data_IF_505781059874
#
_entry.id   IF_505781059874
#
_cell.length_a   1.000
_cell.length_b   1.000
_cell.length_c   1.000
_cell.angle_alpha   90.00
_cell.angle_beta   90.00
_cell.angle_gamma   90.00
#
_symmetry.space_group_name_H-M   'P 1'
#
loop_
_entity.id
_entity.type
_entity.pdbx_description
1 polymer ?
#
# COMPACT_ATOMS: atom_id res chain seq x y z
N UNK A 1 45.17 -46.74 31.75
CA UNK A 1 44.74 -45.99 32.71
C UNK A 1 44.69 -44.98 31.07
N UNK A 2 43.17 -44.76 30.69
CA UNK A 2 43.04 -43.25 29.39
C UNK A 2 42.08 -42.44 29.78
N UNK A 3 42.31 -41.57 30.09
CA UNK A 3 41.57 -40.57 30.68
C UNK A 3 40.92 -39.98 29.37
N UNK A 4 39.06 -40.17 29.36
CA UNK A 4 38.37 -39.53 28.36
C UNK A 4 38.26 -38.12 28.59
N UNK A 5 38.59 -37.27 27.70
CA UNK A 5 37.41 -36.05 27.36
C UNK A 5 36.49 -35.76 27.05
N UNK A 6 35.99 -34.71 28.53
CA UNK A 6 34.69 -34.86 27.93
C UNK A 6 34.38 -32.97 26.75
N UNK A 7 33.87 -33.58 25.92
CA UNK A 7 33.22 -32.26 24.46
C UNK A 7 32.60 -31.21 25.49
N UNK A 8 32.52 -30.33 25.88
CA UNK A 8 31.65 -29.36 25.98
C UNK A 8 30.52 -29.07 24.61
N UNK A 9 29.32 -29.21 24.87
CA UNK A 9 28.90 -28.64 23.96
C UNK A 9 28.24 -27.36 23.78
N UNK A 10 29.06 -26.43 23.40
CA UNK A 10 28.61 -25.24 22.62
C UNK A 10 27.17 -24.88 22.34
N UNK A 11 27.08 -24.57 23.45
CA UNK A 11 25.72 -23.52 23.07
C UNK A 11 25.70 -22.53 21.96
N UNK A 12 25.34 -22.59 20.59
CA UNK A 12 25.47 -21.29 19.66
C UNK A 12 24.74 -20.41 20.46
N UNK A 13 25.54 -19.39 20.06
CA UNK A 13 24.65 -17.82 20.91
C UNK A 13 23.33 -17.87 20.29
N UNK A 14 22.19 -17.36 21.10
CA UNK A 14 21.20 -16.93 20.25
C UNK A 14 21.23 -15.75 19.54
N UNK A 15 21.51 -15.57 18.14
CA UNK A 15 21.36 -14.00 17.52
C UNK A 15 20.20 -12.65 18.25
N UNK A 16 20.34 -12.06 17.65
CA UNK A 16 19.46 -11.12 18.34
C UNK A 16 18.35 -11.47 17.44
N UNK A 17 18.13 -12.28 16.58
CA UNK A 17 17.41 -11.95 15.36
C UNK A 17 15.99 -12.83 15.64
N UNK A 18 16.02 -14.11 16.90
CA UNK A 18 15.36 -15.14 17.59
C UNK A 18 14.26 -14.82 18.23
N UNK A 19 14.15 -13.35 18.58
CA UNK A 19 13.29 -12.98 19.59
C UNK A 19 12.09 -12.87 19.42
N UNK A 20 11.05 -13.80 19.55
CA UNK A 20 9.55 -13.38 19.94
C UNK A 20 9.20 -12.16 20.14
N UNK A 21 8.47 -11.58 19.34
CA UNK A 21 7.46 -10.09 19.63
C UNK A 21 6.07 -9.98 19.77
N UNK A 22 5.85 -9.12 21.12
CA UNK A 22 4.21 -8.86 21.29
C UNK A 22 3.95 -7.60 20.25
N UNK A 23 3.20 -7.42 19.09
CA UNK A 23 3.39 -6.36 18.29
C UNK A 23 1.93 -5.52 18.15
N UNK A 24 1.62 -4.66 18.54
CA UNK A 24 0.51 -3.88 18.05
C UNK A 24 0.50 -3.12 16.65
N UNK A 25 -0.20 -3.49 15.70
CA UNK A 25 -0.35 -2.78 14.29
C UNK A 25 -1.61 -2.02 14.62
N UNK A 26 -1.91 -0.82 14.39
CA UNK A 26 -2.79 0.40 14.72
C UNK A 26 -3.06 1.15 13.34
N UNK A 27 -4.68 0.95 13.20
CA UNK A 27 -4.59 1.45 12.15
C UNK A 27 -5.01 0.65 10.96
N UNK A 28 -5.70 0.71 9.14
CA UNK A 28 -5.71 -0.03 8.58
C UNK A 28 -5.46 0.80 6.97
N UNK A 29 -4.28 0.73 6.32
CA UNK A 29 -4.53 1.18 4.83
C UNK A 29 -4.38 -0.20 3.55
N UNK A 30 -6.21 -0.31 2.58
CA UNK A 30 -5.91 -1.51 2.07
C UNK A 30 -5.07 -2.57 2.26
N UNK A 31 -5.75 -3.20 3.40
CA UNK A 31 -5.19 -4.71 4.17
C UNK A 31 -3.38 -4.65 4.42
N UNK A 32 -2.67 -3.42 4.33
CA UNK A 32 -1.40 -3.50 4.75
C UNK A 32 -1.15 -4.29 6.15
N UNK A 33 -1.84 -3.98 7.39
CA UNK A 33 -1.69 -4.15 8.33
C UNK A 33 -1.90 -5.66 8.53
N UNK A 34 -3.31 -6.06 8.17
CA UNK A 34 -3.50 -7.35 8.13
C UNK A 34 -2.59 -8.59 7.54
N UNK A 35 -2.30 -7.88 6.52
CA UNK A 35 -1.17 -9.04 5.27
C UNK A 35 0.27 -8.99 6.08
N UNK A 36 0.67 -8.24 6.55
CA UNK A 36 1.69 -8.17 7.67
C UNK A 36 1.56 -8.82 8.73
N UNK A 37 0.54 -8.59 9.28
CA UNK A 37 -0.01 -9.39 10.56
C UNK A 37 0.19 -11.16 10.19
N UNK A 38 -0.54 -11.74 9.19
CA UNK A 38 -0.09 -13.25 8.63
C UNK A 38 1.19 -13.36 8.81
N UNK A 39 1.92 -12.46 8.03
CA UNK A 39 3.26 -12.85 7.95
C UNK A 39 4.09 -12.91 9.16
N UNK A 40 3.87 -11.71 9.74
CA UNK A 40 4.63 -11.98 11.10
C UNK A 40 4.16 -13.17 12.19
N UNK A 41 2.91 -13.50 12.22
CA UNK A 41 2.39 -14.89 12.89
C UNK A 41 3.21 -16.16 12.19
N UNK A 42 3.47 -15.91 10.52
CA UNK A 42 3.99 -17.12 10.25
C UNK A 42 5.36 -17.07 10.75
N UNK A 43 5.70 -15.89 10.97
CA UNK A 43 7.51 -15.80 11.83
C UNK A 43 7.58 -16.33 13.13
N UNK A 44 6.28 -16.51 14.04
CA UNK A 44 6.14 -17.05 15.25
C UNK A 44 5.67 -15.98 15.86
N UNK A 45 5.28 -14.12 15.73
CA UNK A 45 5.18 -13.62 16.81
C UNK A 45 4.15 -13.72 17.22
N UNK A 46 3.34 -12.81 17.97
CA UNK A 46 2.21 -12.43 18.78
C UNK A 46 1.81 -11.13 18.19
N UNK A 47 0.63 -10.99 17.37
CA UNK A 47 0.15 -9.73 16.58
C UNK A 47 -1.23 -9.49 17.02
N UNK A 48 -1.89 -8.42 17.35
CA UNK A 48 -2.77 -7.80 17.30
C UNK A 48 -2.87 -6.71 16.80
N UNK A 49 -4.19 -6.87 15.63
CA UNK A 49 -4.22 -5.83 14.71
C UNK A 49 -5.64 -4.94 15.39
N UNK A 50 -5.94 -3.52 15.53
CA UNK A 50 -6.60 -2.45 15.78
C UNK A 50 -6.73 -1.86 14.47
N UNK A 51 -8.20 -1.80 13.92
CA UNK A 51 -8.29 -1.06 12.77
C UNK A 51 -10.29 -1.15 12.68
N UNK A 52 -10.67 -0.40 11.84
CA UNK A 52 -11.85 -0.45 11.55
C UNK A 52 -12.27 -0.74 9.77
N UNK A 53 -10.83 -1.84 9.37
CA UNK A 53 -11.50 -2.32 8.52
C UNK A 53 -11.27 -2.01 7.37
N UNK A 54 -10.28 -0.47 7.04
CA UNK A 54 -10.88 0.36 5.56
C UNK A 54 -11.57 0.14 5.03
N UNK A 55 -13.08 0.53 6.01
CA UNK A 55 -14.21 0.99 5.03
C UNK A 55 -14.33 -0.17 4.17
N UNK A 56 -14.50 0.19 3.31
CA UNK A 56 -15.35 -0.91 1.67
C UNK A 56 -14.48 -2.23 1.38
N UNK A 57 -13.28 -2.43 2.44
CA UNK A 57 -12.50 -3.90 1.84
C UNK A 57 -13.35 -4.28 2.93
N UNK A 58 -13.44 -4.01 4.30
CA UNK A 58 -13.97 -4.65 5.52
C UNK A 58 -12.77 -5.91 6.09
N UNK A 59 -12.11 -5.05 5.71
CA UNK A 59 -10.04 -6.19 6.10
C UNK A 59 -10.76 -6.74 7.46
N UNK A 60 -9.80 -8.12 7.76
CA UNK A 60 -9.43 -8.50 8.95
C UNK A 60 -9.53 -7.93 10.05
N UNK A 61 -9.36 -8.03 11.53
CA UNK A 61 -9.22 -7.51 12.29
C UNK A 61 -9.30 -8.00 13.65
N UNK A 62 -8.10 -7.81 15.17
CA UNK A 62 -8.10 -8.64 16.47
C UNK A 62 -9.48 -7.88 17.20
N UNK A 63 -9.35 -6.68 17.09
CA UNK A 63 -10.15 -5.27 17.57
C UNK A 63 -10.40 -4.55 16.49
N UNK A 64 -12.15 -4.95 16.63
CA UNK A 64 -13.01 -3.99 15.16
C UNK A 64 -13.62 -2.58 16.01
N UNK A 65 -12.92 -1.06 15.54
CA UNK A 65 -13.15 0.12 16.37
C UNK A 65 -14.12 0.82 15.11
N UNK A 66 -14.15 0.15 14.43
CA UNK A 66 -15.33 0.76 12.92
C UNK A 66 -16.41 1.32 13.99
N UNK A 67 -16.29 2.78 12.83
CA UNK A 67 -17.34 3.71 13.27
C UNK A 67 -19.20 3.22 12.61
N UNK A 68 -19.92 3.55 13.55
CA UNK A 68 -20.87 3.20 12.36
C UNK A 68 -21.72 4.00 11.59
N UNK A 69 -21.48 5.22 12.14
CA UNK A 69 -22.57 6.67 11.48
C UNK A 69 -21.95 7.65 11.49
N UNK A 70 -21.84 8.90 11.14
CA UNK A 70 -21.30 10.50 11.37
C UNK A 70 -21.94 11.07 12.62
N UNK A 71 -22.92 10.61 13.26
CA UNK A 71 -24.03 11.47 14.10
C UNK A 71 -22.99 11.50 15.25
N UNK A 72 -23.57 12.74 16.27
CA UNK A 72 -23.15 13.38 17.62
C UNK A 72 -22.84 12.01 18.35
N UNK A 73 -23.89 11.07 18.41
CA UNK A 73 -23.77 10.08 19.65
C UNK A 73 -23.06 9.09 19.47
N UNK A 74 -22.76 8.73 17.91
CA UNK A 74 -21.73 7.32 17.75
C UNK A 74 -20.52 8.13 17.11
N UNK A 75 -19.91 9.15 17.39
CA UNK A 75 -18.94 10.10 17.85
C UNK A 75 -18.43 10.02 19.44
N UNK A 76 -19.33 9.91 20.30
CA UNK A 76 -19.09 10.04 21.89
C UNK A 76 -18.91 8.62 21.65
N UNK A 77 -19.86 7.92 21.26
CA UNK A 77 -19.83 6.11 21.43
C UNK A 77 -18.40 5.44 21.19
N UNK A 78 -17.67 6.07 19.86
CA UNK A 78 -16.82 6.05 19.10
C UNK A 78 -15.39 6.33 20.27
N UNK A 79 -15.41 7.14 20.64
CA UNK A 79 -14.43 7.86 21.24
C UNK A 79 -14.43 6.88 22.79
N UNK A 80 -15.46 6.45 23.21
CA UNK A 80 -15.69 5.63 24.37
C UNK A 80 -14.88 4.04 24.38
N UNK A 81 -15.56 4.14 22.96
CA UNK A 81 -15.06 2.53 22.66
C UNK A 81 -13.61 2.67 22.50
N UNK A 82 -12.87 3.71 22.15
CA UNK A 82 -11.68 3.90 21.95
C UNK A 82 -10.41 3.72 23.37
N UNK A 83 -11.37 4.72 24.21
CA UNK A 83 -10.89 5.07 25.61
C UNK A 83 -11.09 3.77 26.57
N UNK A 84 -12.19 2.81 26.28
CA UNK A 84 -12.40 1.31 26.50
C UNK A 84 -11.34 0.40 26.37
N UNK A 85 -10.58 0.91 25.10
CA UNK A 85 -9.54 -0.26 24.53
C UNK A 85 -8.25 -0.21 24.98
N UNK A 86 -7.69 1.54 25.47
CA UNK A 86 -6.82 2.27 25.20
C UNK A 86 -5.80 1.33 26.74
N UNK A 87 -6.43 0.96 27.57
CA UNK A 87 -5.70 -0.01 28.84
C UNK A 87 -4.51 -1.30 28.22
N UNK A 88 -5.46 -1.80 26.97
CA UNK A 88 -5.22 -3.25 26.08
C UNK A 88 -3.75 -3.32 25.39
N UNK A 89 -3.57 -1.51 25.37
CA UNK A 89 -2.83 -1.36 24.05
C UNK A 89 -1.21 -0.53 24.69
N UNK A 90 -0.96 -1.25 25.82
CA UNK A 90 0.51 -1.23 26.51
C UNK A 90 1.20 -2.75 26.62
N UNK A 91 2.52 -2.33 27.05
CA UNK A 91 3.18 -3.56 27.12
C UNK A 91 4.04 -4.73 25.98
N UNK A 92 3.51 -3.59 24.55
CA UNK A 92 3.79 -4.20 23.72
C UNK A 92 5.65 -4.38 23.01
N UNK A 93 6.18 -5.11 22.48
CA UNK A 93 7.86 -4.91 22.39
C UNK A 93 7.60 -3.88 21.06
N UNK A 94 6.97 -3.59 19.97
CA UNK A 94 6.57 -2.80 18.95
C UNK A 94 5.15 -2.39 18.62
N UNK A 95 4.73 -0.83 18.30
CA UNK A 95 3.43 -0.55 17.81
C UNK A 95 4.17 0.02 16.75
N UNK A 96 3.38 -0.38 15.88
CA UNK A 96 3.51 0.47 14.35
C UNK A 96 1.74 0.79 13.99
N UNK A 97 1.85 2.23 13.89
CA UNK A 97 0.39 3.16 13.64
C UNK A 97 0.02 3.95 12.18
N UNK A 98 -0.89 4.00 11.61
CA UNK A 98 -1.10 3.69 9.94
C UNK A 98 -1.07 5.37 10.03
N UNK A 99 -0.42 6.15 9.18
CA UNK A 99 0.53 7.37 9.14
C UNK A 99 -0.61 8.61 10.37
N UNK A 100 -1.01 9.51 9.92
CA UNK A 100 -1.31 10.84 11.14
C UNK A 100 -2.63 10.09 11.83
N UNK A 101 -3.62 9.71 10.55
CA UNK A 101 -4.93 10.10 11.12
C UNK A 101 -5.41 8.21 11.10
N UNK A 102 -4.79 7.53 12.20
CA UNK A 102 -4.99 5.80 12.39
C UNK A 102 -6.11 5.59 12.93
N UNK A 103 -6.85 6.31 13.19
CA UNK A 103 -8.51 6.48 13.92
C UNK A 103 -9.13 7.36 12.92
N UNK A 104 -10.62 7.01 13.15
CA UNK A 104 -11.26 8.08 12.59
C UNK A 104 -12.11 8.93 13.60
N UNK A 105 -10.65 10.50 13.76
CA UNK A 105 -10.81 11.44 15.20
C UNK A 105 -9.98 12.38 14.59
N UNK A 106 -10.48 13.54 15.27
CA UNK A 106 -9.55 14.62 14.65
C UNK A 106 -8.31 14.42 14.96
N UNK A 107 -7.15 15.04 14.34
CA UNK A 107 -5.52 14.87 14.03
C UNK A 107 -4.85 15.20 15.47
N UNK A 108 -5.56 15.97 16.31
CA UNK A 108 -4.94 16.40 17.72
C UNK A 108 -4.96 15.27 18.87
N UNK A 109 -6.62 14.31 18.32
CA UNK A 109 -6.95 13.03 19.65
C UNK A 109 -6.06 12.19 18.54
N UNK A 110 -5.81 11.75 17.96
CA UNK A 110 -4.71 10.94 16.80
C UNK A 110 -2.94 10.60 17.51
N UNK A 111 -2.68 12.30 17.68
CA UNK A 111 -1.77 12.69 18.49
C UNK A 111 -1.63 12.74 20.03
N UNK A 112 -2.99 12.77 20.36
CA UNK A 112 -2.67 12.31 22.10
C UNK A 112 -2.69 11.14 22.28
N UNK A 113 -3.26 10.17 21.31
CA UNK A 113 -3.60 8.62 21.62
C UNK A 113 -1.94 7.87 21.17
N UNK A 114 -1.52 8.68 20.05
CA UNK A 114 -0.42 7.89 19.62
C UNK A 114 1.03 8.10 20.91
N UNK A 115 0.85 9.74 21.58
CA UNK A 115 1.78 9.89 22.96
C UNK A 115 1.17 8.85 23.82
N UNK A 116 0.33 8.67 24.25
CA UNK A 116 0.00 7.22 24.92
C UNK A 116 0.31 6.32 24.97
N UNK A 117 0.33 5.86 23.36
CA UNK A 117 1.02 4.43 22.95
C UNK A 117 2.68 4.29 23.25
N UNK A 118 3.39 5.71 22.85
CA UNK A 118 4.73 5.80 22.91
C UNK A 118 4.81 5.73 24.13
N UNK A 119 3.83 6.25 25.14
CA UNK A 119 4.37 6.29 27.00
C UNK A 119 4.28 4.82 27.39
N UNK A 120 3.89 4.22 26.80
CA UNK A 120 3.15 2.20 27.37
C UNK A 120 3.78 1.34 26.54
N UNK A 121 4.79 1.66 25.76
CA UNK A 121 5.17 0.74 24.85
C UNK A 121 6.78 0.71 24.59
N UNK A 122 7.47 -0.50 24.05
CA UNK A 122 9.05 0.14 24.26
C UNK A 122 8.91 0.84 22.78
N UNK A 123 8.66 0.15 21.36
CA UNK A 123 9.09 1.11 20.43
C UNK A 123 7.73 1.51 19.74
N UNK A 124 7.54 2.62 18.83
CA UNK A 124 6.56 2.62 18.43
C UNK A 124 7.61 3.73 16.77
N UNK A 125 6.56 2.90 15.77
CA UNK A 125 6.40 3.17 14.48
C UNK A 125 5.41 4.07 13.92
N UNK A 126 6.14 5.01 13.16
CA UNK A 126 5.18 5.65 11.51
C UNK A 126 5.26 4.65 10.54
N UNK A 127 4.11 4.26 10.30
CA UNK A 127 3.76 3.79 8.44
C UNK A 127 3.22 5.22 7.59
N UNK A 128 4.22 5.61 6.56
CA UNK A 128 3.44 6.23 5.59
C UNK A 128 3.18 5.87 4.44
N UNK A 129 1.87 5.79 4.76
CA UNK A 129 1.13 4.50 3.91
C UNK A 129 -0.07 5.31 3.48
N UNK A 130 -0.13 6.40 3.46
CA UNK A 130 -1.34 7.22 2.30
C UNK A 130 -1.03 8.52 2.31
N UNK A 131 -2.26 9.52 1.91
CA UNK A 131 -2.00 11.09 2.09
C UNK A 131 -1.71 11.50 3.25
N UNK A 132 -0.69 12.36 3.18
CA UNK A 132 -0.28 13.01 4.09
C UNK A 132 0.13 14.32 4.38
N UNK A 133 0.59 15.19 5.77
CA UNK A 133 1.41 16.37 4.90
C UNK A 133 2.87 16.36 4.49
N UNK A 134 3.37 15.34 4.50
CA UNK A 134 4.80 15.06 3.53
C UNK A 134 4.74 14.97 2.46
N UNK A 135 4.11 14.02 1.94
CA UNK A 135 3.72 13.48 0.42
C UNK A 135 2.75 14.66 0.20
N UNK A 136 1.82 15.27 0.71
CA UNK A 136 1.57 16.55 0.19
C UNK A 136 2.49 17.59 0.26
N UNK A 137 3.58 18.16 0.93
CA UNK A 137 4.55 18.93 0.88
C UNK A 137 5.49 18.57 -0.74
N UNK A 138 5.75 17.35 -0.69
CA UNK A 138 6.42 17.16 -1.90
C UNK A 138 5.92 17.07 -2.89
N UNK A 139 4.47 17.02 -3.33
CA UNK A 139 3.74 17.46 -4.18
C UNK A 139 3.44 19.03 -4.74
N UNK A 140 3.84 19.76 -3.70
CA UNK A 140 4.03 21.02 -3.84
C UNK A 140 4.82 21.59 -4.05
N UNK A 141 6.06 20.74 -4.36
CA UNK A 141 7.23 21.72 -3.92
C UNK A 141 8.68 21.56 -5.40
N UNK A 142 7.69 21.04 -6.49
CA UNK A 142 8.01 21.39 -7.84
C UNK A 142 8.96 20.52 -7.89
N UNK A 143 9.65 19.59 -7.68
CA UNK A 143 11.27 19.06 -7.38
C UNK A 143 10.75 17.72 -7.39
N UNK A 144 10.23 17.19 -6.48
CA UNK A 144 9.97 15.93 -5.95
C UNK A 144 9.35 14.99 -7.36
N UNK A 145 8.76 15.37 -7.83
CA UNK A 145 7.35 14.44 -8.89
C UNK A 145 7.34 15.66 -10.40
N UNK A 146 7.44 14.55 -11.08
CA UNK A 146 6.96 15.29 -12.37
C UNK A 146 5.58 15.29 -12.39
N UNK A 147 4.84 14.22 -11.70
CA UNK A 147 3.47 14.34 -11.36
C UNK A 147 2.99 13.66 -10.54
N UNK A 148 1.79 13.77 -10.03
CA UNK A 148 0.99 13.48 -8.55
C UNK A 148 -0.73 13.60 -8.90
N UNK A 149 -1.17 13.40 -7.81
CA UNK A 149 -2.75 13.51 -7.96
C UNK A 149 -2.74 14.75 -7.52
N UNK A 150 -1.60 15.71 -7.22
CA UNK A 150 -1.93 17.32 -7.21
C UNK A 150 -1.72 18.29 -8.62
N UNK A 151 -0.86 17.37 -9.06
CA UNK A 151 -0.54 18.31 -10.27
C UNK A 151 0.48 17.20 -11.28
N UNK A 152 0.43 17.93 -12.72
CA UNK A 152 1.24 17.03 -14.01
C UNK A 152 2.03 18.79 -14.53
N UNK A 153 3.73 18.33 -14.01
CA UNK A 153 3.98 19.64 -13.93
C UNK A 153 3.78 20.70 -13.13
N UNK A 154 3.86 21.73 -13.59
CA UNK A 154 2.91 23.06 -12.43
C UNK A 154 1.72 23.06 -13.26
N UNK A 155 1.02 22.17 -13.50
CA UNK A 155 -0.34 23.04 -13.57
C UNK A 155 -1.14 21.42 -12.50
N UNK A 156 -2.19 22.35 -12.34
CA UNK A 156 -2.63 21.70 -10.67
C UNK A 156 -4.13 20.87 -11.87
N UNK A 157 -3.96 19.59 -11.11
CA UNK A 157 -5.54 18.55 -11.52
C UNK A 157 -6.88 19.18 -11.43
N UNK A 158 -7.24 19.87 -10.76
CA UNK A 158 -8.03 20.55 -10.45
C UNK A 158 -9.53 19.40 -9.92
N UNK A 159 -8.88 18.49 -9.11
CA UNK A 159 -9.97 17.72 -8.82
C UNK A 159 -11.11 18.14 -7.76
N UNK A 160 -12.23 17.82 -7.99
CA UNK A 160 -13.10 18.26 -6.90
C UNK A 160 -12.63 18.15 -5.26
N UNK A 161 -12.33 17.75 -4.88
CA UNK A 161 -11.84 17.52 -3.81
C UNK A 161 -9.89 18.59 -3.43
N UNK A 162 -9.46 18.85 -4.74
CA UNK A 162 -8.37 19.49 -4.60
C UNK A 162 -8.18 20.33 -3.49
N UNK A 163 -8.94 21.29 -3.19
CA UNK A 163 -8.91 22.38 -2.24
C UNK A 163 -9.05 21.98 -0.92
N UNK A 164 -9.81 20.96 -0.73
CA UNK A 164 -9.92 20.51 0.81
C UNK A 164 -8.99 19.15 1.37
N UNK A 165 -8.28 18.88 0.22
CA UNK A 165 -7.15 17.93 0.70
C UNK A 165 -6.21 18.44 0.92
N UNK A 166 -6.34 19.94 0.36
CA UNK A 166 -4.79 21.06 0.42
C UNK A 166 -5.01 21.61 2.28
N UNK A 167 -6.39 22.09 2.08
CA UNK A 167 -6.79 22.48 3.55
C UNK A 167 -6.49 21.73 4.81
N UNK A 168 -6.61 20.22 4.41
CA UNK A 168 -6.26 18.92 5.35
C UNK A 168 -5.32 18.97 5.66
N UNK A 169 -4.27 18.89 5.02
CA UNK A 169 -2.82 18.63 5.27
C UNK A 169 -1.52 19.31 5.30
N UNK A 170 -2.50 20.76 4.48
CA UNK A 170 -1.68 21.95 5.55
C UNK A 170 -1.71 22.44 6.35
N UNK A 171 -2.93 22.29 7.17
CA UNK A 171 -3.67 22.61 8.08
C UNK A 171 -3.77 22.06 9.20
N UNK A 172 -5.00 20.98 9.62
CA UNK A 172 -4.91 20.51 10.91
C UNK A 172 -4.18 19.48 10.95
N UNK A 173 -3.93 18.25 9.92
CA UNK A 173 -2.67 17.66 9.83
C UNK A 173 -1.59 17.65 10.07
N UNK A 174 -0.83 18.93 9.56
CA UNK A 174 0.14 19.15 9.77
C UNK A 174 1.31 18.97 10.68
N UNK A 175 0.74 19.44 12.05
CA UNK A 175 1.40 19.29 13.40
C UNK A 175 1.16 17.92 13.63
N UNK A 176 0.22 17.16 13.82
CA UNK A 176 -0.08 16.18 14.00
C UNK A 176 1.20 15.28 13.70
N UNK A 177 1.10 15.21 12.32
CA UNK A 177 2.08 14.57 11.73
C UNK A 177 3.78 14.95 11.86
N UNK A 178 4.26 15.99 11.93
CA UNK A 178 5.21 16.33 12.25
C UNK A 178 5.70 15.76 13.64
N UNK A 179 5.04 15.92 14.49
CA UNK A 179 5.47 16.02 15.73
C UNK A 179 5.03 14.27 16.11
N UNK A 180 4.53 13.31 15.28
CA UNK A 180 4.72 11.89 15.51
C UNK A 180 5.72 11.23 14.55
N UNK A 181 5.73 12.16 13.25
CA UNK A 181 7.21 11.85 12.72
C UNK A 181 8.47 11.75 13.47
N UNK A 182 9.18 12.81 14.21
CA UNK A 182 9.95 13.61 14.60
C UNK A 182 9.79 12.08 15.88
N UNK A 183 8.71 11.99 16.88
CA UNK A 183 8.79 11.34 17.89
C UNK A 183 8.99 10.06 17.97
N UNK A 184 8.38 8.82 16.55
CA UNK A 184 8.41 7.64 16.36
C UNK A 184 9.91 7.12 16.29
N UNK A 185 10.40 5.53 16.61
CA UNK A 185 11.88 5.56 16.79
C UNK A 185 11.62 5.28 15.43
N UNK A 186 10.92 5.03 14.08
CA UNK A 186 11.24 5.19 12.87
C UNK A 186 9.91 5.08 11.62
N UNK A 187 10.64 5.37 10.26
CA UNK A 187 9.43 5.52 9.69
C UNK A 187 9.89 4.98 8.59
N UNK A 188 8.72 4.23 7.89
CA UNK A 188 8.16 3.04 7.23
C UNK A 188 7.59 3.42 5.74
N UNK A 189 7.91 3.38 4.81
CA UNK A 189 7.56 4.23 3.83
C UNK A 189 6.82 2.96 2.43
N UNK A 190 6.12 2.74 2.27
CA UNK A 190 5.29 1.20 1.57
C UNK A 190 5.51 2.04 -0.35
N UNK A 191 5.75 2.56 -0.89
CA UNK A 191 5.99 3.10 -1.97
C UNK A 191 6.74 4.21 -2.04
N UNK A 192 7.91 4.24 -3.70
CA UNK A 192 8.82 5.17 -3.47
C UNK A 192 8.45 6.61 -3.20
N UNK A 193 7.00 7.04 -3.81
CA UNK A 193 6.84 8.36 -3.21
C UNK A 193 6.78 8.68 -2.10
N UNK A 194 5.93 7.91 -1.15
CA UNK A 194 5.93 7.93 0.56
C UNK A 194 7.69 8.39 0.90
N UNK A 195 8.61 7.16 -0.08
CA UNK A 195 9.90 7.51 0.75
C UNK A 195 10.29 8.65 0.42
N UNK A 196 10.18 9.03 -0.94
CA UNK A 196 11.15 10.26 -1.46
C UNK A 196 10.69 11.31 -0.39
N UNK A 197 8.85 11.67 -0.31
CA UNK A 197 8.85 12.53 0.46
C UNK A 197 8.81 12.79 1.85
N UNK A 198 9.82 11.73 3.09
CA UNK A 198 9.87 11.46 4.16
C UNK A 198 11.61 11.67 4.16
N UNK A 199 12.24 11.62 2.96
CA UNK A 199 13.61 11.14 2.93
C UNK A 199 14.61 12.87 3.24
N UNK A 200 13.80 13.79 2.69
CA UNK A 200 14.85 14.87 3.44
C UNK A 200 14.79 15.39 4.78
N UNK A 201 13.81 14.71 5.46
CA UNK A 201 13.68 15.35 6.89
C UNK A 201 14.06 14.01 8.05
N UNK A 202 14.53 12.51 7.25
CA UNK A 202 13.78 11.40 8.26
C UNK A 202 14.98 10.39 7.82
N UNK A 203 15.93 10.64 6.84
CA UNK A 203 16.99 9.65 6.17
C UNK A 203 17.12 8.71 7.45
N UNK A 204 17.93 9.15 8.67
CA UNK A 204 18.82 8.29 9.31
C UNK A 204 17.53 7.05 9.97
N UNK A 205 16.24 7.61 10.10
CA UNK A 205 15.44 6.39 10.79
C UNK A 205 13.90 6.30 9.80
N UNK A 206 14.28 6.44 8.57
CA UNK A 206 13.59 6.07 6.72
C UNK A 206 13.95 4.70 6.98
N UNK A 207 12.99 3.69 6.42
CA UNK A 207 12.84 2.81 5.94
C UNK A 207 12.09 2.60 4.42
N UNK A 208 12.29 1.81 3.26
CA UNK A 208 11.54 1.34 2.67
C UNK A 208 10.95 0.19 2.86
N UNK A 209 9.56 -0.03 3.01
CA UNK A 209 9.52 -1.61 3.27
C UNK A 209 8.32 -1.61 2.02
N UNK A 210 8.26 -3.02 1.09
CA UNK A 210 7.24 -2.62 0.14
C UNK A 210 5.81 -3.56 0.70
N UNK A 211 4.49 -3.09 0.30
CA UNK A 211 3.78 -3.32 0.52
C UNK A 211 3.26 -4.95 0.55
N UNK A 212 3.10 -5.80 1.79
CA UNK A 212 2.90 -7.28 1.44
C UNK A 212 1.66 -7.89 1.23
N UNK A 213 2.33 -8.92 -0.15
CA UNK A 213 1.00 -9.74 -0.66
C UNK A 213 1.12 -11.28 -0.14
N UNK A 214 -0.09 -11.28 0.31
CA UNK A 214 -0.43 -13.15 0.83
C UNK A 214 -0.75 -13.93 -0.55
N UNK A 215 0.23 -14.59 -1.08
CA UNK A 215 0.21 -15.26 -2.59
C UNK A 215 -0.92 -16.09 -2.18
N UNK A 216 -0.68 -16.83 -1.60
CA UNK A 216 -1.93 -18.05 -1.51
C UNK A 216 -3.60 -17.63 -1.46
N UNK A 217 -3.55 -16.62 -1.19
CA UNK A 217 -4.71 -15.91 -0.95
C UNK A 217 -5.70 -15.03 -2.74
N UNK A 218 -3.84 -15.38 -3.29
CA UNK A 218 -4.04 -15.24 -5.02
C UNK A 218 -3.90 -16.04 -5.63
N UNK A 219 -4.48 -17.33 -6.07
CA UNK A 219 -4.15 -18.33 -6.65
C UNK A 219 -4.03 -17.84 -8.47
N UNK A 220 -2.76 -18.20 -8.74
CA UNK A 220 -2.30 -17.81 -10.35
C UNK A 220 -3.62 -18.08 -11.47
N UNK A 221 -3.81 -17.13 -12.51
CA UNK A 221 -4.02 -17.67 -13.20
C UNK A 221 -3.59 -17.46 -14.75
N UNK A 222 -3.26 -18.49 -15.55
CA UNK A 222 -2.74 -18.36 -16.83
C UNK A 222 -3.23 -17.30 -18.11
N UNK A 223 -2.66 -16.29 -18.38
CA UNK A 223 -2.93 -15.94 -20.02
C UNK A 223 -2.43 -17.12 -21.29
N UNK A 224 -3.43 -17.58 -21.54
CA UNK A 224 -3.33 -18.12 -22.99
C UNK A 224 -2.39 -17.59 -24.06
N UNK A 225 -1.04 -17.91 -24.22
CA UNK A 225 0.11 -17.77 -25.56
C UNK A 225 -0.72 -17.60 -26.62
N UNK A 226 -2.02 -17.39 -26.86
CA UNK A 226 -2.32 -17.02 -28.26
C UNK A 226 -4.23 -16.26 -27.51
N UNK A 227 -4.46 -15.06 -27.79
CA UNK A 227 -5.71 -14.47 -27.27
C UNK A 227 -6.57 -13.99 -28.19
N UNK A 228 -7.74 -14.19 -28.30
CA UNK A 228 -8.66 -13.87 -29.31
C UNK A 228 -9.05 -12.49 -29.19
N UNK A 229 -9.29 -11.92 -28.31
CA UNK A 229 -9.35 -10.61 -27.71
C UNK A 229 -8.72 -10.60 -26.38
N UNK A 230 -8.26 -9.04 -26.34
CA UNK A 230 -8.05 -8.52 -24.84
C UNK A 230 -8.79 -8.25 -24.32
N UNK A 231 -8.96 -8.62 -22.49
CA UNK A 231 -9.73 -8.41 -21.78
C UNK A 231 -9.35 -7.03 -20.44
N UNK A 232 -9.82 -6.06 -20.77
CA UNK A 232 -9.15 -4.88 -19.71
C UNK A 232 -10.76 -4.52 -18.90
N UNK A 233 -10.27 -4.96 -17.79
CA UNK A 233 -10.72 -4.63 -16.24
C UNK A 233 -10.35 -2.95 -15.71
N UNK A 234 -11.34 -2.51 -15.38
CA UNK A 234 -10.99 -1.13 -14.94
C UNK A 234 -12.01 -1.01 -13.28
N UNK A 235 -11.20 -0.89 -13.04
CA UNK A 235 -12.13 -0.20 -11.07
C UNK A 235 -12.71 1.13 -10.83
N UNK A 236 -13.50 1.88 -10.50
CA UNK A 236 -13.73 3.06 -10.86
C UNK A 236 -14.50 3.31 -9.32
N UNK A 237 -13.57 3.79 -8.56
CA UNK A 237 -14.29 4.38 -7.22
C UNK A 237 -14.76 5.76 -7.23
N UNK A 238 -15.83 6.40 -7.48
CA UNK A 238 -16.20 6.95 -7.63
C UNK A 238 -15.80 8.73 -7.22
N UNK A 239 -15.24 8.40 -5.53
CA UNK A 239 -14.87 9.87 -5.47
C UNK A 239 -13.83 9.85 -5.33
N UNK A 240 -12.74 9.40 -6.16
CA UNK A 240 -11.37 8.98 -5.98
C UNK A 240 -10.88 8.77 -7.69
N UNK A 241 -11.76 9.00 -8.52
CA UNK A 241 -11.70 8.84 -9.95
C UNK A 241 -11.05 9.65 -10.63
N UNK A 242 -11.10 10.94 -10.32
CA UNK A 242 -9.88 12.18 -10.40
C UNK A 242 -8.63 12.00 -9.94
N UNK A 243 -8.34 11.78 -9.39
CA UNK A 243 -7.50 11.58 -8.07
C UNK A 243 -6.59 10.42 -8.77
N UNK A 244 -6.92 9.62 -9.10
CA UNK A 244 -6.49 7.96 -9.54
C UNK A 244 -6.42 8.24 -11.37
N UNK A 245 -6.92 9.19 -12.41
CA UNK A 245 -7.36 9.48 -13.67
C UNK A 245 -7.83 8.10 -14.19
N UNK A 246 -8.54 7.18 -13.05
CA UNK A 246 -9.33 6.44 -13.45
C UNK A 246 -10.49 6.77 -15.21
N UNK A 247 -11.18 8.01 -14.84
CA UNK A 247 -11.56 8.55 -15.64
C UNK A 247 -11.35 9.11 -17.60
N UNK A 248 -9.84 9.44 -16.67
CA UNK A 248 -9.21 9.83 -17.82
C UNK A 248 -8.83 8.53 -19.42
N UNK A 249 -8.36 7.25 -17.99
CA UNK A 249 -8.10 6.55 -18.72
C UNK A 249 -9.18 5.32 -19.41
N UNK A 250 -10.50 5.51 -18.91
CA UNK A 250 -11.94 5.03 -19.33
C UNK A 250 -12.18 5.44 -20.31
N UNK A 251 -12.36 7.47 -20.68
CA UNK A 251 -12.52 7.82 -21.80
C UNK A 251 -11.49 7.43 -22.99
N UNK A 252 -9.73 7.07 -22.51
CA UNK A 252 -9.26 7.11 -23.68
C UNK A 252 -9.53 5.54 -24.34
N UNK A 253 -9.50 4.36 -23.25
CA UNK A 253 -9.87 3.00 -23.83
C UNK A 253 -10.92 2.63 -24.48
N UNK A 254 -12.50 3.59 -24.19
CA UNK A 254 -13.33 3.56 -25.01
C UNK A 254 -12.90 4.20 -26.56
N UNK A 255 -12.27 4.96 -26.48
CA UNK A 255 -11.40 5.79 -27.97
C UNK A 255 -11.10 4.42 -28.53
N UNK A 256 -10.19 3.64 -27.81
CA UNK A 256 -9.32 2.59 -28.37
C UNK A 256 -10.34 1.42 -28.97
N UNK A 257 -11.45 1.30 -27.76
CA UNK A 257 -12.33 0.22 -28.16
C UNK A 257 -13.00 0.47 -29.23
N UNK A 258 -13.35 1.45 -29.55
CA UNK A 258 -13.93 2.05 -31.04
C UNK A 258 -13.11 2.18 -32.29
N UNK A 259 -12.05 1.91 -32.35
CA UNK A 259 -10.81 1.49 -33.15
C UNK A 259 -10.53 -0.07 -32.96
N UNK A 260 -10.62 -0.52 -32.09
CA UNK A 260 -10.31 -2.18 -32.11
C UNK A 260 -11.80 -2.87 -31.62
N UNK A 261 -13.02 -2.86 -32.00
CA UNK A 261 -14.26 -3.50 -31.58
C UNK A 261 -13.82 -4.76 -31.38
N UNK A 262 -13.30 -5.62 -32.36
CA UNK A 262 -13.25 -7.00 -32.20
C UNK A 262 -12.04 -7.62 -31.85
N UNK A 263 -11.17 -6.77 -30.94
CA UNK A 263 -9.73 -7.41 -30.34
C UNK A 263 -10.09 -7.00 -29.22
N UNK A 264 -11.04 -6.25 -28.66
CA UNK A 264 -10.73 -5.81 -27.22
C UNK A 264 -12.53 -5.83 -26.65
N UNK A 265 -11.83 -5.92 -25.49
CA UNK A 265 -13.35 -5.93 -24.59
C UNK A 265 -12.78 -5.51 -22.93
N UNK A 266 -13.80 -4.50 -22.59
CA UNK A 266 -13.50 -3.39 -21.57
C UNK A 266 -14.61 -3.82 -20.50
N UNK A 267 -14.16 -4.79 -19.53
CA UNK A 267 -14.91 -4.76 -17.91
C UNK A 267 -14.72 -3.69 -17.13
N UNK A 268 -15.88 -2.49 -16.83
CA UNK A 268 -15.98 -1.54 -16.18
C UNK A 268 -16.68 -1.89 -14.98
N UNK A 269 -16.37 -1.54 -13.49
CA UNK A 269 -17.05 -1.56 -12.34
C UNK A 269 -16.98 -0.35 -11.86
N UNK A 270 -18.15 -0.57 -10.89
CA UNK A 270 -17.99 1.25 -10.25
C UNK A 270 -18.52 0.71 -8.45
N UNK A 271 -17.67 0.83 -7.77
CA UNK A 271 -17.81 1.09 -6.57
C UNK A 271 -18.47 -0.13 -6.05
N UNK A 272 -18.11 -1.44 -6.15
CA UNK A 272 -19.26 -2.95 -6.03
C UNK A 272 -18.46 -3.46 -4.37
N UNK A 273 -18.35 -3.97 -4.11
CA UNK A 273 -18.17 -4.80 -2.91
C UNK A 273 -16.38 -5.76 -3.15
N UNK A 274 -15.91 -5.51 -2.12
CA UNK A 274 -14.45 -5.83 -2.53
C UNK A 274 -14.28 -7.31 -2.75
N UNK A 275 -14.86 -8.30 -2.62
CA UNK A 275 -15.41 -9.80 -2.59
C UNK A 275 -16.17 -10.08 -4.25
N UNK A 276 -17.11 -9.12 -4.69
CA UNK A 276 -17.30 -9.18 -5.78
C UNK A 276 -16.23 -8.95 -6.65
N UNK A 277 -15.92 -7.70 -6.83
CA UNK A 277 -14.60 -7.11 -7.18
C UNK A 277 -13.33 -8.08 -7.57
N UNK A 278 -13.23 -8.72 -6.55
CA UNK A 278 -12.39 -9.67 -7.05
C UNK A 278 -12.65 -10.71 -7.79
N UNK A 279 -13.76 -11.21 -7.98
CA UNK A 279 -13.88 -12.22 -8.40
C UNK A 279 -14.20 -11.99 -9.99
N UNK A 280 -15.01 -10.83 -10.18
CA UNK A 280 -14.90 -10.02 -11.44
C UNK A 280 -13.56 -9.86 -12.38
N UNK A 281 -12.50 -9.79 -11.66
CA UNK A 281 -11.15 -9.77 -12.30
C UNK A 281 -10.72 -10.76 -12.34
N UNK A 282 -10.72 -11.99 -12.24
CA UNK A 282 -10.11 -13.38 -12.73
C UNK A 282 -10.67 -13.75 -13.89
N UNK A 283 -11.57 -12.94 -14.65
CA UNK A 283 -12.06 -13.07 -15.98
C UNK A 283 -11.40 -11.90 -16.48
N UNK A 284 -10.40 -11.65 -16.64
CA UNK A 284 -9.79 -10.18 -17.12
C UNK A 284 -8.33 -10.85 -17.18
N UNK A 285 -7.44 -10.07 -18.52
CA UNK A 285 -6.03 -10.05 -18.73
C UNK A 285 -5.37 -8.99 -18.44
N UNK A 286 -5.64 -7.81 -18.26
CA UNK A 286 -5.39 -6.66 -17.90
C UNK A 286 -6.43 -5.54 -16.74
N UNK A 287 -5.79 -5.77 -16.03
CA UNK A 287 -5.89 -4.31 -15.04
C UNK A 287 -5.73 -2.99 -15.24
N UNK A 288 -6.51 -2.07 -15.30
CA UNK A 288 -6.29 -0.32 -15.40
C UNK A 288 -6.07 0.09 -13.93
N UNK A 289 -4.94 0.87 -13.06
CA UNK A 289 -5.30 0.94 -11.75
C UNK A 289 -4.90 2.84 -11.75
N UNK A 290 -4.26 2.90 -11.89
CA UNK A 290 -3.67 4.31 -11.12
C UNK A 290 -3.36 5.27 -12.52
N UNK A 291 -3.37 6.36 -12.42
CA UNK A 291 -1.98 6.90 -13.57
C UNK A 291 -1.17 7.67 -13.18
N UNK A 292 -1.44 8.36 -11.89
CA UNK A 292 -0.97 9.61 -11.12
C UNK A 292 0.36 9.01 -9.63
N UNK A 293 0.72 7.48 -10.12
CA UNK A 293 1.65 7.47 -9.09
C UNK A 293 3.03 6.75 -10.13
N UNK A 294 3.82 6.84 -9.71
CA UNK A 294 5.13 6.17 -9.53
C UNK A 294 5.81 4.70 -9.29
N UNK A 295 4.78 4.09 -8.30
CA UNK A 295 5.00 3.13 -7.86
C UNK A 295 3.31 1.93 -7.94
N UNK A 296 3.33 0.43 -8.35
CA UNK A 296 2.01 0.01 -8.40
C UNK A 296 1.47 -0.56 -7.11
N UNK A 297 0.30 0.07 -6.80
CA UNK A 297 0.13 0.07 -5.28
C UNK A 297 -0.98 -1.65 -4.91
N UNK A 298 -1.33 -1.72 -3.64
CA UNK A 298 -2.04 -2.66 -3.58
C UNK A 298 -3.45 -3.56 -4.90
N UNK A 299 -3.59 -2.83 -5.37
CA UNK A 299 -4.55 -2.80 -6.33
C UNK A 299 -3.99 -3.84 -7.37
N UNK A 300 -3.36 -2.68 -8.29
CA UNK A 300 -2.25 -3.52 -9.61
C UNK A 300 -1.16 -5.23 -8.63
N UNK A 301 -0.37 -4.79 -7.51
CA UNK A 301 0.30 -6.07 -6.80
C UNK A 301 -0.89 -7.25 -6.61
N UNK A 302 -1.84 -7.09 -6.32
CA UNK A 302 -3.23 -8.02 -6.33
C UNK A 302 -3.55 -8.94 -7.36
N UNK A 303 -3.95 -7.78 -8.41
CA UNK A 303 -3.50 -8.33 -10.00
C UNK A 303 -2.91 -9.22 -10.42
N UNK A 304 -1.46 -9.32 -10.05
CA UNK A 304 -0.04 -9.12 -10.69
C UNK A 304 0.05 -10.60 -10.26
N UNK A 305 0.02 -10.51 -8.47
CA UNK A 305 -0.37 -11.79 -7.71
C UNK A 305 -1.79 -12.94 -8.45
N UNK A 306 -2.30 -12.51 -8.86
CA UNK A 306 -3.69 -13.32 -9.66
C UNK A 306 -2.75 -14.29 -11.27
N UNK A 307 -1.90 -13.30 -11.66
CA UNK A 307 -1.58 -12.92 -12.94
C UNK A 307 -2.03 -12.47 -14.01
N UNK A 308 -2.51 -11.56 -13.87
CA UNK A 308 -2.91 -9.94 -14.44
C UNK A 308 -1.71 -9.38 -14.48
N UNK A 309 -1.78 -8.56 -15.75
CA UNK A 309 -1.08 -7.30 -16.40
C UNK A 309 -1.29 -6.83 -16.04
N UNK A 310 -0.60 -5.69 -15.23
CA UNK A 310 -0.97 -4.26 -14.63
C UNK A 310 -0.89 -2.98 -15.20
N UNK A 311 -1.34 -2.28 -15.83
CA UNK A 311 -1.42 -1.24 -16.40
C UNK A 311 -1.33 -0.13 -15.13
N UNK A 312 -0.24 0.87 -14.48
CA UNK A 312 -0.09 1.41 -13.22
C UNK A 312 1.13 2.41 -13.59
N UNK A 313 1.26 3.08 -12.34
CA UNK A 313 1.95 4.18 -12.61
C UNK A 313 3.86 2.97 -12.25
N UNK A 314 4.57 3.13 -13.03
CA UNK A 314 6.15 1.85 -12.26
C UNK A 314 7.03 2.89 -13.38
N UNK A 315 7.67 4.15 -12.78
CA UNK A 315 8.63 4.65 -13.82
C UNK A 315 10.17 4.05 -13.18
N UNK A 316 10.78 4.26 -14.01
CA UNK A 316 11.98 4.05 -14.44
C UNK A 316 13.23 3.90 -12.80
N UNK A 317 12.42 5.61 -11.95
CA UNK A 317 13.47 6.13 -10.75
C UNK A 317 12.74 4.71 -9.74
N UNK A 318 11.09 4.57 -10.34
CA UNK A 318 10.86 3.23 -8.42
C UNK A 318 12.00 1.94 -8.94
N UNK A 319 12.07 1.40 -10.05
CA UNK A 319 12.58 0.26 -10.59
C UNK A 319 14.31 0.52 -10.34
N UNK A 320 14.99 1.36 -10.50
CA UNK A 320 16.07 1.71 -9.88
C UNK A 320 16.28 2.06 -8.28
N UNK A 321 15.42 2.63 -7.79
CA UNK A 321 15.24 2.80 -6.30
C UNK A 321 15.25 1.04 -5.36
N UNK A 322 14.46 0.07 -6.08
CA UNK A 322 14.23 -1.16 -5.52
C UNK A 322 15.52 -2.04 -5.94
N UNK A 323 16.07 -1.54 -7.24
CA UNK A 323 17.49 -2.14 -7.68
C UNK A 323 16.86 -3.42 -8.75
N UNK A 324 16.08 -3.14 -9.31
CA UNK A 324 15.38 -3.97 -10.21
C UNK A 324 15.43 -4.13 -11.57
N UNK A 325 16.48 -4.34 -12.22
CA UNK A 325 16.42 -4.08 -13.54
C UNK A 325 15.59 -4.89 -14.53
N UNK A 326 15.90 -6.30 -14.43
CA UNK A 326 15.41 -7.41 -14.94
C UNK A 326 13.87 -7.54 -15.16
N UNK A 327 13.42 -7.43 -13.95
CA UNK A 327 11.87 -7.75 -14.15
C UNK A 327 11.29 -6.76 -14.07
N UNK A 328 10.25 -6.24 -14.84
CA UNK A 328 9.74 -5.01 -14.71
C UNK A 328 8.22 -4.76 -15.69
N UNK A 329 7.10 -6.07 -15.45
CA UNK A 329 6.44 -6.45 -15.72
C UNK A 329 5.26 -5.29 -15.73
N UNK A 330 5.49 -4.29 -14.77
CA UNK A 330 4.28 -3.31 -14.75
C UNK A 330 4.05 -2.35 -16.17
N UNK A 331 2.85 -2.26 -16.89
CA UNK A 331 2.86 -1.34 -18.07
C UNK A 331 3.28 -0.11 -17.34
N UNK A 332 4.06 0.98 -17.64
CA UNK A 332 3.85 1.84 -16.84
C UNK A 332 3.05 2.86 -18.05
N UNK A 333 2.46 3.43 -17.04
CA UNK A 333 1.60 4.62 -17.92
C UNK A 333 1.25 6.07 -17.76
N UNK A 334 1.48 6.93 -18.51
CA UNK A 334 1.57 8.51 -18.35
C UNK A 334 0.83 9.16 -18.16
N UNK A 335 0.64 10.43 -17.18
CA UNK A 335 -0.76 11.30 -17.43
C UNK A 335 -0.63 12.13 -18.74
N UNK A 336 -0.42 11.69 -19.68
CA UNK A 336 -0.68 11.98 -21.02
C UNK A 336 -2.15 11.45 -22.17
N UNK A 337 -2.77 11.98 -22.93
CA UNK A 337 -4.22 11.28 -23.21
C UNK A 337 -3.83 10.43 -24.49
N UNK A 338 -2.41 11.07 -25.27
CA UNK A 338 -1.89 10.51 -26.19
C UNK A 338 -0.96 9.10 -26.05
N UNK A 339 0.00 9.46 -24.97
CA UNK A 339 0.59 8.24 -24.12
C UNK A 339 -0.53 7.26 -24.03
N UNK A 340 -1.41 7.38 -22.95
CA UNK A 340 -2.85 6.57 -22.56
C UNK A 340 -3.25 6.12 -23.86
N UNK A 341 -3.57 6.78 -24.97
CA UNK A 341 -4.06 5.81 -25.97
C UNK A 341 -2.85 4.50 -26.78
N UNK A 342 -1.98 5.36 -26.73
CA UNK A 342 -0.79 4.57 -27.30
C UNK A 342 -0.56 3.23 -26.57
N UNK A 343 -0.45 3.57 -25.30
CA UNK A 343 -0.08 2.02 -24.44
C UNK A 343 -1.20 0.82 -24.37
N UNK A 344 -2.30 1.65 -24.56
CA UNK A 344 -3.66 0.71 -24.68
C UNK A 344 -3.42 -0.13 -26.17
N UNK A 345 -3.42 0.67 -27.38
CA UNK A 345 -3.55 0.22 -28.40
C UNK A 345 -2.05 -1.13 -28.19
N UNK A 346 -0.94 -0.47 -28.05
CA UNK A 346 0.10 -1.14 -27.79
C UNK A 346 -0.33 -2.64 -27.35
N UNK A 347 -0.89 -2.90 -26.43
CA UNK A 347 -1.52 -3.55 -25.70
C UNK A 347 -2.09 -5.16 -26.42
N UNK A 348 -3.23 -4.54 -27.22
CA UNK A 348 -4.04 -5.42 -28.07
C UNK A 348 -3.33 -5.33 -29.72
N UNK A 349 -1.92 -4.56 -30.16
CA UNK A 349 -1.09 -5.00 -31.49
C UNK A 349 -0.12 -5.97 -30.57
N UNK A 350 -0.02 -6.68 -29.41
CA UNK A 350 1.20 -6.97 -29.41
C UNK A 350 0.52 -8.24 -28.22
N UNK A 351 -1.15 -8.07 -28.61
CA UNK A 351 -1.52 -9.52 -27.37
C UNK A 351 -0.69 -10.71 -27.29
N UNK A 352 0.54 -11.01 -27.97
CA UNK A 352 1.19 -12.62 -27.84
C UNK A 352 1.88 -12.27 -26.45
N UNK A 353 2.52 -11.04 -26.40
CA UNK A 353 3.20 -10.74 -25.02
C UNK A 353 2.60 -10.36 -23.77
N UNK A 354 1.37 -10.85 -23.55
CA UNK A 354 0.61 -10.89 -22.49
C UNK A 354 0.76 -11.78 -21.64
N UNK A 355 1.24 -13.24 -22.33
CA UNK A 355 1.28 -14.63 -21.25
C UNK A 355 2.84 -14.61 -20.67
N UNK A 356 3.42 -13.70 -21.36
CA UNK A 356 4.98 -13.97 -20.66
C UNK A 356 4.81 -12.62 -19.88
N UNK A 357 4.09 -11.41 -20.09
CA UNK A 357 4.18 -10.37 -18.75
C UNK A 357 3.08 -10.85 -17.71
N UNK A 358 2.06 -11.48 -17.97
CA UNK A 358 1.48 -12.39 -17.05
C UNK A 358 2.53 -13.27 -15.80
N UNK A 359 3.10 -13.62 -16.51
CA UNK A 359 4.44 -14.67 -15.87
C UNK A 359 5.26 -13.73 -14.61
N UNK A 360 5.74 -13.15 -15.60
CA UNK A 360 6.52 -11.76 -15.04
C UNK A 360 6.09 -11.05 -13.46
N UNK A 361 4.90 -10.73 -13.73
CA UNK A 361 3.87 -9.85 -13.08
C UNK A 361 4.01 -10.73 -11.90
N UNK A 362 3.54 -12.32 -11.83
CA UNK A 362 3.01 -12.91 -10.95
C UNK A 362 4.89 -12.95 -9.98
N UNK A 363 6.00 -13.50 -10.70
CA UNK A 363 7.38 -13.24 -10.40
C UNK A 363 7.89 -12.30 -9.83
N UNK A 364 7.72 -11.08 -10.17
CA UNK A 364 7.60 -9.73 -9.42
C UNK A 364 7.11 -9.57 -8.11
N UNK A 365 5.74 -9.86 -7.89
CA UNK A 365 5.17 -10.18 -6.60
C UNK A 365 5.86 -11.10 -5.75
N UNK A 366 5.96 -12.06 -6.06
CA UNK A 366 6.65 -13.61 -5.75
C UNK A 366 8.12 -12.71 -4.73
N UNK A 367 8.78 -11.98 -5.48
CA UNK A 367 10.09 -11.92 -5.66
C UNK A 367 10.34 -10.50 -4.20
N UNK A 368 9.40 -9.31 -4.60
CA UNK A 368 9.74 -8.61 -3.89
C UNK A 368 8.24 -7.98 -2.78
N UNK A 369 7.35 -8.98 -3.01
CA UNK A 369 5.83 -8.44 -1.80
C UNK A 369 5.67 -9.76 -1.49
N UNK A 370 5.83 -10.87 -1.43
CA UNK A 370 6.03 -12.26 -0.16
C UNK A 370 5.78 -11.33 0.70
N UNK A 371 4.39 -11.74 1.72
CA UNK A 371 4.03 -11.19 2.90
C UNK A 371 4.93 -12.06 4.15
N UNK A 372 5.48 -12.65 3.95
CA UNK A 372 6.64 -13.52 4.98
C UNK A 372 7.95 -13.00 4.64
N UNK A 373 8.72 -12.46 3.62
CA UNK A 373 9.43 -11.69 3.28
C UNK A 373 9.44 -10.51 3.50
N UNK A 374 8.44 -9.77 3.41
CA UNK A 374 8.45 -8.72 3.83
C UNK A 374 8.03 -8.31 5.45
N UNK A 375 7.52 -8.75 5.65
CA UNK A 375 7.11 -9.83 7.29
C UNK A 375 8.99 -9.64 8.44
N UNK A 376 9.83 -9.98 7.43
CA UNK A 376 11.24 -10.24 8.14
C UNK A 376 11.88 -8.65 8.14
N UNK A 377 11.68 -8.12 6.61
CA UNK A 377 12.12 -6.67 6.65
C UNK A 377 11.49 -5.77 7.33
N UNK A 378 10.11 -6.09 8.05
CA UNK A 378 9.62 -5.43 9.57
C UNK A 378 10.32 -5.28 10.66
N UNK A 379 10.76 -6.52 10.72
CA UNK A 379 11.39 -7.17 12.16
C UNK A 379 12.61 -7.05 12.02
N UNK A 380 13.34 -6.36 11.09
CA UNK A 380 15.01 -6.46 11.11
C UNK A 380 14.91 -4.94 11.27
N UNK A 381 14.12 -4.30 10.24
CA UNK A 381 14.16 -2.48 10.95
C UNK A 381 13.78 -2.47 12.01
N UNK A 382 12.85 -3.16 12.93
CA UNK A 382 12.14 -2.88 14.20
C UNK A 382 13.34 -3.10 14.93
N UNK A 383 13.75 -4.26 14.89
CA UNK A 383 15.27 -4.30 15.58
C UNK A 383 16.54 -3.50 15.63
N UNK A 384 16.58 -2.74 14.19
CA UNK A 384 17.87 -1.55 13.90
C UNK A 384 17.56 -0.84 15.02
N UNK A 385 16.53 -0.38 15.26
CA UNK A 385 16.21 0.85 15.95
C UNK A 385 15.82 0.70 17.63
#
# INVERSE_FOLDING_TARGET
MKKRRGTASGRCPITKQDRLMNILLVGEASNLHWTLAEGLRALGHSVTVVSDGSSWMNNRRNIDIARKSNGLFDSVSYLARILRYLPRFKGYDVVQVKGPIFFNLRPEKNLAIFNYLRKHNRKIFLDASGLDYYYSKACFDGKSYRYSDYFIGDKPLNTPDWEERRKAYFGPIKRPNIEMAQQADGIIACLYEYFVAYEPEYKDKLAYIPIPIQLDQHPMREIPDTLEKVRFFIGIQQKRSAIKGTDVMYDVLQQVQAKYPDECEIKKVVSVPYAEYNKMLYDSDILIDQLYSYTPATNALGAMAKGLVAVSGAEPEFYDFIGEHDLQPVVNILPDRDAVFSTFENLILQKERLAELSRQSRAFVEKHHDHIQVAKQYVDFWNSK
#
